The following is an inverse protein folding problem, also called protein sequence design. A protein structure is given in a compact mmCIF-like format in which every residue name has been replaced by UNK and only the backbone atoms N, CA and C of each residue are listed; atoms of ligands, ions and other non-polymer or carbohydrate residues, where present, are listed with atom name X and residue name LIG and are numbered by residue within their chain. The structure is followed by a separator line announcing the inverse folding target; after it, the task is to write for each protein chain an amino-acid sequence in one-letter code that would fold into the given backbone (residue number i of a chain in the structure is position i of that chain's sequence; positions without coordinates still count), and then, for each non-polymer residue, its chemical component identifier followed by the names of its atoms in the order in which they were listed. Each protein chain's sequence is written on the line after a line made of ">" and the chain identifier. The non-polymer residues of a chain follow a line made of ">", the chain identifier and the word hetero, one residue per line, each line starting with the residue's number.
data_IF_013462826367
#
_entry.id   IF_013462826367
#
_cell.length_a   1.000
_cell.length_b   1.000
_cell.length_c   1.000
_cell.angle_alpha   90.00
_cell.angle_beta   90.00
_cell.angle_gamma   90.00
#
_symmetry.space_group_name_H-M   'P 1'
#
loop_
_entity.id
_entity.type
_entity.pdbx_description
1 polymer ?
#
# COMPACT_ATOMS: atom_id res chain seq x y z
N UNK A 1 6.48 -39.18 14.98
CA UNK A 1 6.32 -37.54 15.55
C UNK A 1 6.18 -36.99 14.08
N UNK A 2 4.98 -36.59 14.02
CA UNK A 2 5.19 -35.81 12.38
C UNK A 2 4.89 -33.87 13.16
N UNK A 3 6.09 -33.30 12.26
CA UNK A 3 6.30 -31.45 12.52
C UNK A 3 5.38 -31.14 11.79
N UNK A 4 4.30 -29.95 12.36
CA UNK A 4 3.29 -28.75 11.42
C UNK A 4 4.33 -28.05 10.89
N UNK A 5 4.49 -28.05 9.61
CA UNK A 5 5.42 -27.11 9.16
C UNK A 5 4.49 -25.82 8.65
N UNK A 6 4.28 -24.99 9.12
CA UNK A 6 4.11 -23.39 9.03
C UNK A 6 4.69 -23.18 7.67
N UNK A 7 3.97 -23.23 6.00
CA UNK A 7 4.51 -22.60 5.33
C UNK A 7 3.72 -21.34 5.01
N UNK A 8 4.34 -19.95 5.72
CA UNK A 8 3.63 -18.50 5.47
C UNK A 8 3.43 -18.35 3.97
N UNK A 9 2.17 -18.45 3.74
CA UNK A 9 1.52 -18.52 1.89
C UNK A 9 2.52 -17.47 1.24
N UNK A 10 3.27 -18.01 0.66
CA UNK A 10 4.14 -17.30 -0.80
C UNK A 10 3.29 -16.20 -0.93
N UNK A 11 3.92 -14.97 -0.11
CA UNK A 11 4.31 -13.51 -0.47
C UNK A 11 2.91 -12.78 -0.60
N UNK A 12 2.30 -12.23 0.69
CA UNK A 12 1.45 -10.81 0.25
C UNK A 12 2.65 -9.60 -0.30
N UNK A 13 2.80 -10.31 -1.19
CA UNK A 13 3.88 -9.13 -1.87
C UNK A 13 3.22 -7.64 -2.62
N UNK A 14 2.03 -8.90 -3.43
CA UNK A 14 0.78 -7.64 -3.71
C UNK A 14 -0.52 -7.63 -2.51
N UNK A 15 -0.09 -6.75 -1.58
CA UNK A 15 -0.97 -6.69 -0.64
C UNK A 15 0.01 -5.01 0.31
N UNK A 16 -1.25 -4.63 0.64
CA UNK A 16 -1.13 -3.00 1.64
C UNK A 16 -1.96 -3.11 2.68
N UNK A 17 -1.17 -3.08 3.53
CA UNK A 17 -1.75 -2.72 5.08
C UNK A 17 -2.68 -1.52 5.01
N UNK A 18 -3.45 -0.83 5.42
CA UNK A 18 -4.05 0.28 6.33
C UNK A 18 -4.05 0.25 7.48
N UNK A 19 -3.28 0.66 8.61
CA UNK A 19 -3.17 0.55 9.81
C UNK A 19 -4.14 1.95 10.29
N UNK A 20 -4.05 1.79 11.87
CA UNK A 20 -4.52 3.24 12.12
C UNK A 20 -3.60 4.28 11.73
N UNK A 21 -1.84 4.06 11.75
CA UNK A 21 -1.38 5.50 11.44
C UNK A 21 -0.66 5.43 10.31
N UNK A 22 -0.46 4.04 9.47
CA UNK A 22 0.69 3.65 8.41
C UNK A 22 -0.22 3.22 7.44
N UNK A 23 0.24 3.34 6.22
CA UNK A 23 0.20 2.47 5.24
C UNK A 23 1.25 1.30 4.90
N UNK A 24 0.82 0.13 5.06
CA UNK A 24 2.39 -0.45 5.31
C UNK A 24 2.24 -1.12 3.94
N UNK A 25 3.22 -1.22 3.15
CA UNK A 25 3.39 -1.93 1.54
C UNK A 25 3.77 -3.08 2.12
N UNK A 26 3.85 -4.39 1.12
CA UNK A 26 4.79 -5.75 1.03
C UNK A 26 6.18 -5.21 0.13
N UNK A 27 7.04 -6.22 0.83
CA UNK A 27 8.21 -5.69 0.60
C UNK A 27 8.61 -5.24 -0.98
N UNK A 28 8.02 -6.11 -1.97
CA UNK A 28 8.62 -5.89 -3.19
C UNK A 28 7.65 -4.74 -3.97
N UNK A 29 6.82 -4.44 -3.43
CA UNK A 29 6.12 -3.06 -3.86
C UNK A 29 7.01 -2.21 -3.06
N UNK A 30 7.49 -1.96 -2.12
CA UNK A 30 8.17 -0.93 -1.61
C UNK A 30 9.67 -1.11 -2.78
N UNK A 31 10.37 -1.86 -2.66
CA UNK A 31 11.37 -1.93 -3.29
C UNK A 31 11.26 -1.64 -4.83
N UNK A 32 10.35 -1.88 -5.52
CA UNK A 32 9.99 -1.64 -6.85
C UNK A 32 9.52 -0.34 -7.30
N UNK A 33 9.06 0.40 -6.34
CA UNK A 33 8.37 1.41 -6.20
C UNK A 33 10.23 2.54 -6.28
N UNK A 34 11.13 2.24 -6.23
CA UNK A 34 12.43 2.91 -6.19
C UNK A 34 12.75 4.12 -5.71
N UNK A 35 12.22 4.39 -4.83
CA UNK A 35 11.72 5.90 -4.26
C UNK A 35 11.79 6.27 -2.90
N UNK A 36 12.77 6.64 -1.97
CA UNK A 36 12.46 7.26 -0.68
C UNK A 36 11.13 8.13 -0.19
N UNK A 37 10.46 8.88 -1.14
CA UNK A 37 9.17 9.84 -1.13
C UNK A 37 8.20 8.97 -2.63
N UNK A 38 7.26 9.50 -1.80
CA UNK A 38 6.22 9.07 -2.65
C UNK A 38 4.56 9.86 -2.29
N UNK A 39 4.35 10.16 -2.96
CA UNK A 39 2.63 10.81 -3.21
C UNK A 39 1.58 9.76 -3.25
N UNK A 40 0.21 10.04 -2.49
CA UNK A 40 -0.96 9.43 -2.12
C UNK A 40 -1.67 9.98 -3.00
N UNK A 41 -2.33 9.43 -3.82
CA UNK A 41 -3.73 9.83 -4.48
C UNK A 41 -5.08 8.79 -4.10
N UNK A 42 -6.06 9.64 -4.15
CA UNK A 42 -7.44 8.41 -3.68
C UNK A 42 -8.26 8.75 -4.77
N UNK A 43 -8.94 7.81 -5.59
CA UNK A 43 -10.04 7.32 -6.93
C UNK A 43 -11.19 7.48 -5.67
N UNK A 44 -12.04 8.23 -5.49
CA UNK A 44 -13.24 8.36 -4.52
C UNK A 44 -14.43 7.32 -5.36
N UNK A 45 -14.49 7.27 -6.90
CA UNK A 45 -15.38 6.80 -7.63
C UNK A 45 -15.15 5.37 -7.81
N UNK A 46 -13.43 5.13 -7.56
CA UNK A 46 -13.22 3.55 -8.30
C UNK A 46 -12.83 2.63 -7.01
N UNK A 47 -12.49 3.81 -5.79
CA UNK A 47 -12.00 3.13 -4.55
C UNK A 47 -10.93 2.81 -4.96
N UNK A 48 -9.97 3.48 -5.20
CA UNK A 48 -8.61 2.82 -5.63
C UNK A 48 -7.24 4.12 -4.69
N UNK A 49 -6.86 3.51 -4.18
CA UNK A 49 -5.85 4.44 -3.50
C UNK A 49 -4.58 4.20 -4.86
N UNK A 50 -3.74 5.32 -5.09
CA UNK A 50 -2.52 5.29 -5.78
C UNK A 50 -1.13 5.85 -5.26
N UNK A 51 -0.60 4.89 -5.15
CA UNK A 51 0.99 5.19 -4.88
C UNK A 51 2.14 5.32 -5.46
N UNK A 52 2.76 7.00 -5.58
CA UNK A 52 3.84 7.05 -6.54
C UNK A 52 5.26 7.63 -5.95
N UNK A 53 6.25 6.96 -6.64
CA UNK A 53 7.54 7.55 -5.97
C UNK A 53 7.73 8.73 -6.61
N UNK A 54 8.42 9.39 -6.06
CA UNK A 54 8.42 11.05 -6.47
C UNK A 54 10.22 11.36 -6.04
N UNK A 55 10.52 12.06 -6.71
CA UNK A 55 11.43 12.76 -6.59
C UNK A 55 11.79 13.94 -5.43
N UNK A 56 10.79 14.56 -5.38
CA UNK A 56 10.89 15.99 -4.40
C UNK A 56 9.55 16.29 -3.61
N UNK A 57 9.83 16.57 -2.63
CA UNK A 57 8.17 16.54 -1.68
C UNK A 57 7.90 15.29 -1.46
N UNK A 58 6.11 15.06 -1.61
CA UNK A 58 5.67 13.92 -0.68
C UNK A 58 6.07 13.87 0.39
N UNK A 59 5.16 12.33 0.67
CA UNK A 59 5.48 11.58 2.11
C UNK A 59 7.00 10.41 2.06
N UNK A 60 7.38 10.25 3.10
CA UNK A 60 8.57 9.86 3.39
C UNK A 60 8.25 8.37 3.20
N UNK A 61 8.93 7.40 2.45
CA UNK A 61 8.98 6.13 2.47
C UNK A 61 10.00 5.34 3.17
N UNK A 62 9.46 5.31 4.83
CA UNK A 62 10.06 4.40 5.80
C UNK A 62 10.08 3.11 5.90
N UNK A 63 11.27 2.37 4.86
CA UNK A 63 11.31 0.89 4.59
C UNK A 63 10.10 0.48 3.37
N UNK A 64 9.08 0.03 4.25
CA UNK A 64 7.65 -0.42 4.11
C UNK A 64 6.29 0.93 4.12
N UNK A 65 6.89 1.92 5.16
CA UNK A 65 5.53 2.32 5.69
C UNK A 65 5.85 3.80 5.53
N UNK A 66 4.12 4.17 4.98
CA UNK A 66 3.98 5.80 4.80
C UNK A 66 3.48 6.05 5.92
N UNK A 67 3.55 7.23 7.12
CA UNK A 67 2.96 7.84 7.95
C UNK A 67 1.24 8.52 7.14
N UNK A 68 0.62 7.69 7.51
CA UNK A 68 -0.90 7.97 7.02
C UNK A 68 -2.12 8.42 7.55
N UNK A 69 -2.06 9.16 9.05
CA UNK A 69 -2.98 10.14 9.69
C UNK A 69 -3.80 11.10 9.09
N UNK A 70 -2.45 12.13 8.31
CA UNK A 70 -3.38 13.12 7.48
C UNK A 70 -3.95 12.51 5.78
N UNK A 71 -3.40 11.57 5.62
CA UNK A 71 -3.91 11.29 4.28
C UNK A 71 -5.12 10.53 4.58
N UNK A 72 -5.42 9.97 5.56
CA UNK A 72 -6.66 9.41 6.42
C UNK A 72 -7.91 10.18 6.37
N UNK A 73 -7.51 10.86 6.99
CA UNK A 73 -8.42 12.61 7.25
C UNK A 73 -8.92 12.86 6.24
N UNK A 74 -7.70 13.40 5.00
CA UNK A 74 -7.55 14.46 3.70
C UNK A 74 -8.70 13.11 3.28
N UNK A 75 -8.63 11.72 2.94
CA UNK A 75 -9.75 11.07 2.04
C UNK A 75 -10.92 10.69 2.83
N UNK A 76 -10.97 11.29 3.89
CA UNK A 76 -12.30 10.59 4.50
C UNK A 76 -12.18 8.69 4.34
N UNK A 77 -11.03 8.33 5.07
CA UNK A 77 -10.55 7.13 4.71
C UNK A 77 -10.31 6.26 6.05
N UNK A 78 -10.76 6.77 7.01
CA UNK A 78 -10.78 6.52 8.56
C UNK A 78 -10.60 5.04 9.37
N UNK A 79 -12.04 4.49 8.58
CA UNK A 79 -12.37 3.76 8.55
C UNK A 79 -11.61 2.70 7.82
N UNK A 80 -11.17 2.84 6.55
CA UNK A 80 -10.77 1.67 5.79
C UNK A 80 -9.49 1.11 6.25
N UNK A 81 -9.45 0.37 7.76
CA UNK A 81 -8.18 -0.60 8.07
C UNK A 81 -8.33 -2.11 7.54
N UNK A 82 -7.15 -2.68 7.06
CA UNK A 82 -7.47 -3.77 6.58
C UNK A 82 -6.54 -4.11 5.93
N UNK A 83 -6.64 -5.36 5.40
CA UNK A 83 -5.12 -5.45 4.00
C UNK A 83 -5.84 -5.70 3.04
N UNK A 84 -5.00 -5.11 1.69
CA UNK A 84 -6.08 -4.73 0.42
C UNK A 84 -4.58 -5.32 -0.49
N UNK A 85 -5.30 -5.71 -1.12
CA UNK A 85 -4.63 -6.28 -2.69
C UNK A 85 -4.31 -4.92 -3.12
N UNK A 86 -3.23 -5.45 -3.56
CA UNK A 86 -2.18 -3.97 -4.61
C UNK A 86 -1.99 -4.78 -5.94
N UNK A 87 -2.28 -3.79 -7.16
CA UNK A 87 -0.73 -4.11 -8.19
C UNK A 87 -0.08 -3.23 -8.40
N UNK A 88 1.38 -3.48 -8.93
CA UNK A 88 1.94 -2.53 -9.41
C UNK A 88 2.07 -2.26 -11.10
N UNK A 89 2.34 -1.42 -11.50
CA UNK A 89 1.69 -0.70 -12.49
C UNK A 89 3.74 -0.54 -13.19
N UNK A 90 3.96 -1.13 -14.08
CA UNK A 90 5.26 -1.00 -14.33
C UNK A 90 5.43 0.13 -14.99
N UNK A 91 5.11 0.35 -15.99
CA UNK A 91 5.12 1.44 -16.94
C UNK A 91 4.66 3.11 -16.33
N UNK A 92 3.90 2.74 -15.33
CA UNK A 92 3.69 3.80 -14.68
C UNK A 92 4.48 4.08 -13.19
N UNK A 93 4.55 3.42 -12.75
CA UNK A 93 5.91 3.08 -11.50
C UNK A 93 4.97 3.06 -10.65
N UNK A 94 4.05 2.58 -10.33
CA UNK A 94 2.36 2.84 -9.65
C UNK A 94 2.21 1.91 -8.46
N UNK A 95 2.00 2.14 -7.30
CA UNK A 95 0.93 0.89 -7.10
C UNK A 95 -0.44 1.29 -6.72
N UNK A 96 -1.07 0.33 -7.06
CA UNK A 96 -2.46 0.40 -7.48
C UNK A 96 -3.41 -0.04 -5.98
N UNK A 97 -4.18 0.40 -5.03
CA UNK A 97 -4.41 -0.47 -3.79
C UNK A 97 -6.21 -0.14 -4.12
N UNK A 98 -6.70 -1.13 -3.91
CA UNK A 98 -8.35 -1.54 -4.09
C UNK A 98 -8.93 -1.98 -2.74
N UNK A 99 -9.78 -0.82 -2.16
CA UNK A 99 -10.01 -0.77 -0.87
C UNK A 99 -11.66 -1.20 -1.06
N UNK A 100 -12.11 -1.22 -1.96
CA UNK A 100 -13.28 -2.49 -2.29
C UNK A 100 -13.34 -3.74 -2.39
N UNK A 101 -14.15 -4.52 -2.27
CA UNK A 101 -14.29 -5.97 -2.82
C UNK A 101 -14.27 -6.02 -4.28
N UNK A 102 -13.91 -6.81 -4.74
CA UNK A 102 -14.59 -6.90 -6.18
C UNK A 102 -15.84 -7.10 -5.63
N UNK A 103 -16.66 -7.53 -6.59
CA UNK A 103 -18.36 -7.81 -6.44
C UNK A 103 -18.46 -9.17 -7.39
#
# INVERSE_FOLDING_TARGET
>A
MGFEVYRPRSARDNMVALTKHHIRLGGKLAEKLGSRRVEVAFDKESGKLRIRGVKEGGMLLNKNKIGARGIFTFFNIEDKKGSYHADYDEKEKVVYVYLQPEE
#
